data_IF_185257393569
#
_entry.id   IF_185257393569
#
_cell.length_a   1.000
_cell.length_b   1.000
_cell.length_c   1.000
_cell.angle_alpha   90.00
_cell.angle_beta   90.00
_cell.angle_gamma   90.00
#
_symmetry.space_group_name_H-M   'P 1'
#
loop_
_entity.id
_entity.type
_entity.pdbx_description
1 polymer ?
#
# COMPACT_ATOMS: atom_id res chain seq x y z
N UNK A 1 27.41 -17.42 1.62
CA UNK A 1 27.26 -17.08 2.91
C UNK A 1 26.36 -15.90 2.70
N UNK A 2 25.18 -15.83 2.99
CA UNK A 2 25.00 -13.93 3.70
C UNK A 2 25.14 -14.20 4.84
N UNK A 3 26.16 -13.85 5.55
CA UNK A 3 26.61 -13.61 6.93
C UNK A 3 26.12 -12.18 7.50
N UNK A 4 25.31 -12.00 8.24
CA UNK A 4 25.03 -10.57 8.80
C UNK A 4 24.30 -8.99 8.12
N UNK A 5 23.46 -9.48 7.34
CA UNK A 5 22.34 -8.62 6.82
C UNK A 5 21.22 -9.15 6.65
N UNK A 6 20.15 -7.93 7.06
CA UNK A 6 19.26 -8.30 6.30
C UNK A 6 18.44 -9.04 5.22
N UNK A 7 18.37 -10.09 4.61
CA UNK A 7 17.45 -10.54 3.33
C UNK A 7 17.38 -9.40 2.23
N UNK A 8 17.38 -8.14 2.19
CA UNK A 8 16.27 -7.32 1.78
C UNK A 8 17.26 -5.86 1.74
N UNK A 9 17.57 -5.38 0.79
CA UNK A 9 18.08 -4.01 0.47
C UNK A 9 16.93 -3.00 0.75
N UNK A 10 17.85 -1.67 1.06
CA UNK A 10 16.59 -0.28 1.73
C UNK A 10 15.94 -0.47 -0.12
N UNK A 11 16.75 -0.08 -0.86
CA UNK A 11 16.28 -0.10 -2.63
C UNK A 11 15.51 -1.37 -2.84
N UNK A 12 15.62 -2.44 -2.06
CA UNK A 12 14.45 -3.52 -2.42
C UNK A 12 13.50 -3.16 -1.67
N UNK A 13 13.04 -2.47 -0.62
CA UNK A 13 12.10 -1.90 0.60
C UNK A 13 11.08 -0.99 -0.41
N UNK A 14 12.04 -0.12 -1.09
CA UNK A 14 11.04 1.10 -1.73
C UNK A 14 10.72 0.19 -3.36
N UNK A 15 11.49 -0.58 -3.94
CA UNK A 15 10.64 -1.44 -5.07
C UNK A 15 9.27 -1.93 -4.88
N UNK A 16 9.27 -2.80 -3.66
CA UNK A 16 8.26 -3.37 -3.33
C UNK A 16 7.27 -2.28 -2.62
N UNK A 17 7.52 -0.93 -2.26
CA UNK A 17 6.90 -0.24 -1.77
C UNK A 17 5.73 0.25 -3.10
N UNK A 18 6.52 0.90 -4.10
CA UNK A 18 6.08 1.14 -5.09
C UNK A 18 5.27 0.22 -5.70
N UNK A 19 5.52 -1.68 -5.56
CA UNK A 19 4.56 -2.35 -6.44
C UNK A 19 3.23 -2.60 -5.64
N UNK A 20 3.21 -2.13 -4.61
CA UNK A 20 1.96 -2.07 -3.00
C UNK A 20 1.13 -0.47 -3.51
N UNK A 21 2.27 0.47 -4.29
CA UNK A 21 1.21 1.88 -4.38
C UNK A 21 0.34 1.49 -5.59
N UNK A 22 0.94 0.66 -6.38
CA UNK A 22 0.08 0.36 -7.80
C UNK A 22 -1.44 -0.90 -7.66
N UNK A 23 -0.84 -1.41 -5.72
CA UNK A 23 -2.20 -2.39 -5.89
C UNK A 23 -2.83 -1.30 -4.84
N UNK A 24 -2.81 -0.47 -4.39
CA UNK A 24 -3.76 1.02 -3.98
C UNK A 24 -4.46 1.55 -5.28
N UNK A 25 -3.68 1.89 -6.13
CA UNK A 25 -4.50 2.49 -7.15
C UNK A 25 -5.52 1.29 -7.67
N UNK A 26 -5.09 0.39 -7.94
CA UNK A 26 -6.00 -0.86 -8.49
C UNK A 26 -7.94 -1.02 -7.51
N UNK A 27 -7.45 -0.91 -6.29
CA UNK A 27 -8.10 -0.45 -5.53
C UNK A 27 -9.45 0.66 -5.36
N UNK A 28 -8.37 1.98 -5.50
CA UNK A 28 -9.29 2.98 -5.90
C UNK A 28 -10.08 2.93 -7.63
N UNK A 29 -9.21 2.58 -8.45
CA UNK A 29 -10.13 1.95 -9.64
C UNK A 29 -11.12 1.23 -9.49
N UNK A 30 -10.84 0.48 -8.61
CA UNK A 30 -12.61 -0.43 -8.37
C UNK A 30 -13.25 0.19 -7.77
N UNK A 31 -13.06 1.02 -6.70
CA UNK A 31 -13.73 1.78 -6.12
C UNK A 31 -14.46 2.71 -6.90
N UNK A 32 -13.76 3.55 -8.03
CA UNK A 32 -14.37 4.17 -8.57
C UNK A 32 -15.41 3.58 -9.64
N UNK A 33 -14.85 2.46 -9.90
CA UNK A 33 -15.93 1.75 -10.62
C UNK A 33 -17.11 1.12 -10.06
N UNK A 34 -17.28 1.09 -8.64
CA UNK A 34 -18.12 0.56 -7.53
C UNK A 34 -19.24 1.72 -7.48
N UNK A 35 -18.73 2.83 -7.28
CA UNK A 35 -19.32 4.38 -7.04
C UNK A 35 -20.40 4.85 -8.16
N UNK A 36 -20.15 4.15 -9.47
CA UNK A 36 -20.80 4.27 -10.74
C UNK A 36 -22.32 3.80 -10.28
N UNK A 37 -23.07 4.54 -9.55
CA UNK A 37 -24.37 3.84 -9.39
C UNK A 37 -25.23 3.75 -10.61
N UNK A 38 -25.99 2.79 -10.71
CA UNK A 38 -26.36 2.12 -11.78
C UNK A 38 -28.12 3.01 -11.08
N UNK A 39 -28.74 3.86 -11.73
CA UNK A 39 -30.09 4.49 -11.37
C UNK A 39 -31.21 3.33 -11.31
N UNK A 40 -31.84 2.97 -10.56
CA UNK A 40 -33.18 2.32 -10.14
C UNK A 40 -33.83 2.08 -11.22
N UNK A 41 -34.31 2.84 -12.10
CA UNK A 41 -34.99 2.63 -12.83
C UNK A 41 -34.21 1.84 -14.52
N UNK A 42 -32.92 1.24 -14.46
CA UNK A 42 -32.04 0.52 -14.95
C UNK A 42 -32.48 -0.81 -14.81
N UNK A 43 -32.57 -0.93 -13.95
CA UNK A 43 -33.01 -2.27 -13.56
C UNK A 43 -34.84 -3.00 -14.44
N UNK A 44 -35.29 -2.02 -14.53
CA UNK A 44 -36.87 -2.17 -15.64
C UNK A 44 -37.85 -2.32 -14.41
N UNK A 45 -39.15 -2.53 -15.72
CA UNK A 45 -40.20 -2.35 -14.24
C UNK A 45 -40.55 -3.72 -13.89
N UNK A 46 -39.81 -5.03 -14.26
CA UNK A 46 -40.20 -6.50 -13.65
C UNK A 46 -39.18 -6.41 -12.16
N UNK A 47 -37.91 -5.71 -12.11
CA UNK A 47 -37.06 -5.59 -11.22
C UNK A 47 -36.84 -4.51 -10.63
N UNK A 48 -37.70 -3.54 -10.22
CA UNK A 48 -38.02 -2.41 -9.16
C UNK A 48 -37.77 -3.12 -7.95
N UNK A 49 -37.78 -4.08 -7.93
CA UNK A 49 -37.77 -4.42 -6.35
C UNK A 49 -36.19 -4.48 -5.73
N UNK A 50 -35.72 -5.05 -6.58
CA UNK A 50 -34.16 -5.34 -6.10
C UNK A 50 -33.31 -4.02 -6.08
N UNK A 51 -33.38 -2.62 -5.92
CA UNK A 51 -32.34 -1.42 -5.78
C UNK A 51 -32.30 -1.39 -3.83
N UNK A 52 -33.35 -1.69 -3.65
CA UNK A 52 -33.65 -1.99 -2.05
C UNK A 52 -32.78 -3.06 -0.98
N UNK A 53 -32.67 -3.72 -1.82
CA UNK A 53 -32.45 -5.15 -1.47
C UNK A 53 -30.17 -5.03 -2.28
N UNK A 54 -29.88 -4.70 -2.89
CA UNK A 54 -28.42 -4.58 -3.87
C UNK A 54 -27.97 -3.34 -3.19
N UNK A 55 -28.66 -2.30 -3.25
CA UNK A 55 -27.46 -1.14 -2.99
C UNK A 55 -27.13 -1.05 -1.36
N UNK A 56 -27.26 -1.91 -0.47
CA UNK A 56 -26.99 -2.30 0.76
C UNK A 56 -25.58 -2.92 0.53
N UNK A 57 -25.42 -4.00 -0.08
CA UNK A 57 -24.37 -4.86 -0.74
C UNK A 57 -23.39 -3.90 -1.30
N UNK A 58 -23.57 -3.03 -2.18
CA UNK A 58 -22.81 -1.83 -3.00
C UNK A 58 -22.55 -1.44 -1.99
N UNK A 59 -22.89 -0.58 -1.57
CA UNK A 59 -22.33 0.38 0.10
C UNK A 59 -21.28 0.08 0.42
N UNK A 60 -21.38 -1.75 0.82
CA UNK A 60 -20.51 -2.41 1.59
C UNK A 60 -19.17 -2.66 1.05
N UNK A 61 -19.61 -2.80 -0.55
CA UNK A 61 -18.57 -3.59 -0.95
C UNK A 61 -17.40 -1.67 -1.67
N UNK A 62 -18.21 -0.86 -1.68
CA UNK A 62 -17.44 0.35 -1.78
C UNK A 62 -16.56 0.78 -0.78
N UNK A 63 -16.80 0.40 0.47
CA UNK A 63 -15.91 0.53 1.76
C UNK A 63 -15.35 -0.49 1.51
N UNK A 64 -15.65 -1.47 1.58
CA UNK A 64 -14.18 -2.05 1.59
C UNK A 64 -13.19 -2.70 0.67
N UNK A 65 -13.31 -1.79 -0.87
CA UNK A 65 -12.68 -1.47 -1.33
C UNK A 65 -11.55 -0.19 -0.67
N UNK A 66 -12.29 0.64 -0.50
CA UNK A 66 -11.82 1.78 0.32
C UNK A 66 -10.94 1.36 1.41
N UNK A 67 -11.05 0.95 2.44
CA UNK A 67 -10.31 -0.07 3.61
C UNK A 67 -9.73 -0.86 2.59
N UNK A 68 -9.34 -1.31 1.65
CA UNK A 68 -8.42 -2.31 1.03
C UNK A 68 -7.15 -1.04 0.44
N UNK A 69 -7.71 0.18 -0.22
CA UNK A 69 -7.21 1.14 -0.58
C UNK A 69 -5.69 1.56 0.60
N UNK A 70 -6.20 2.20 1.62
CA UNK A 70 -5.88 2.37 2.79
C UNK A 70 -4.50 1.77 3.03
N UNK A 71 -5.54 0.28 3.59
CA UNK A 71 -4.16 -0.82 3.63
C UNK A 71 -2.92 -0.73 3.17
N UNK A 72 -2.89 -0.68 2.08
CA UNK A 72 -2.24 -0.84 0.66
C UNK A 72 -1.55 0.20 0.94
N UNK A 73 -1.82 1.42 1.12
CA UNK A 73 -1.07 2.66 1.35
C UNK A 73 -0.65 2.97 2.51
N UNK A 74 -0.84 2.30 3.01
CA UNK A 74 -0.10 2.41 4.80
C UNK A 74 0.83 1.35 4.97
N UNK A 75 0.60 0.12 4.15
CA UNK A 75 1.89 -0.68 4.14
C UNK A 75 2.82 -0.41 2.83
N UNK A 76 2.68 0.15 2.10
CA UNK A 76 4.10 1.16 0.89
C UNK A 76 4.76 2.19 1.65
N UNK A 77 3.65 2.74 2.61
CA UNK A 77 4.64 3.86 3.54
C UNK A 77 5.02 2.81 4.83
N UNK A 78 4.79 2.13 5.60
CA UNK A 78 5.72 1.46 6.62
C UNK A 78 6.94 0.70 5.74
N UNK A 79 7.10 0.09 4.15
CA UNK A 79 7.71 -0.32 4.00
C UNK A 79 9.10 0.94 3.43
N UNK A 80 8.63 2.12 2.82
CA UNK A 80 9.52 3.44 2.92
C UNK A 80 10.16 3.65 4.03
N UNK A 81 9.61 3.54 5.14
CA UNK A 81 9.88 4.10 6.15
C UNK A 81 10.77 2.97 6.98
N UNK A 82 10.49 1.45 6.93
CA UNK A 82 11.27 0.63 6.98
C UNK A 82 12.97 0.75 6.33
N UNK A 83 12.95 1.16 4.89
CA UNK A 83 14.32 1.48 3.93
C UNK A 83 14.84 2.87 4.80
N UNK A 84 14.37 3.81 4.91
CA UNK A 84 14.98 4.64 5.61
C UNK A 84 15.76 4.69 7.07
N UNK A 85 15.18 3.27 7.81
CA UNK A 85 15.26 3.02 9.06
C UNK A 85 16.86 2.32 8.44
N UNK A 86 17.06 1.42 7.45
CA UNK A 86 18.16 0.81 6.92
C UNK A 86 19.33 1.60 6.91
N UNK A 87 18.90 2.62 5.67
CA UNK A 87 20.03 4.07 5.37
C UNK A 87 20.44 4.31 6.86
N UNK A 88 19.59 5.07 7.79
CA UNK A 88 20.47 5.98 8.88
C UNK A 88 20.53 4.65 9.60
N UNK A 89 20.66 3.34 9.81
CA UNK A 89 21.38 2.40 10.50
C UNK A 89 22.86 2.56 9.70
N UNK A 90 23.18 2.18 8.44
CA UNK A 90 24.04 1.91 7.63
C UNK A 90 25.13 3.17 7.92
N UNK A 91 24.13 4.31 7.60
CA UNK A 91 25.51 6.00 8.05
C UNK A 91 25.88 5.81 9.53
N UNK A 92 24.94 5.67 10.43
CA UNK A 92 25.68 5.64 11.38
C UNK A 92 26.79 4.95 11.85
N UNK A 93 26.43 3.83 11.31
CA UNK A 93 27.87 2.64 11.44
C UNK A 93 28.55 2.96 10.76
N UNK A 94 28.84 3.53 9.70
CA UNK A 94 29.59 3.70 8.38
C UNK A 94 30.34 5.18 8.88
N UNK A 95 29.67 6.22 9.80
CA UNK A 95 30.46 7.43 10.40
C UNK A 95 31.10 6.98 11.64
N UNK A 96 30.71 5.93 12.53
CA UNK A 96 31.64 5.72 13.70
C UNK A 96 32.83 4.76 13.55
N UNK A 97 32.76 4.08 11.90
CA UNK A 97 33.94 3.02 11.79
C UNK A 97 34.65 4.11 11.01
N UNK A 98 34.43 4.88 9.90
CA UNK A 98 35.57 6.19 9.68
C UNK A 98 36.02 6.83 10.71
N UNK A 99 35.63 7.29 11.58
CA UNK A 99 35.94 8.24 12.82
C UNK A 99 37.11 7.13 13.95
N UNK A 100 36.59 6.14 13.91
CA UNK A 100 37.83 5.04 14.31
C UNK A 100 39.03 4.46 13.38
N UNK A 101 38.81 4.79 12.01
CA UNK A 101 39.86 4.55 11.46
C UNK A 101 40.82 6.17 11.17
N UNK A 102 40.39 7.34 11.29
CA UNK A 102 40.75 8.12 11.55
C UNK A 102 41.72 8.98 12.96
N UNK A 103 40.98 8.40 13.64
CA UNK A 103 42.09 8.06 14.60
C UNK A 103 42.98 6.97 15.30
N UNK A 104 43.28 6.54 13.99
CA UNK A 104 43.98 4.90 14.06
C UNK A 104 45.15 5.50 13.31
N UNK A 105 45.35 6.84 12.54
CA UNK A 105 46.10 7.45 11.61
C UNK A 105 46.82 8.46 12.41
#
# INVERSE_FOLDING_TARGET
MPEGGFGVTAGELRSHAGKVDGLADRMGVARDAANQVMPDDAYGLICQFLPPVINPLEQQAADALTAGQDGFTGIAENLRESADDYESRDEKHGEGFRRTEDGLR
#
